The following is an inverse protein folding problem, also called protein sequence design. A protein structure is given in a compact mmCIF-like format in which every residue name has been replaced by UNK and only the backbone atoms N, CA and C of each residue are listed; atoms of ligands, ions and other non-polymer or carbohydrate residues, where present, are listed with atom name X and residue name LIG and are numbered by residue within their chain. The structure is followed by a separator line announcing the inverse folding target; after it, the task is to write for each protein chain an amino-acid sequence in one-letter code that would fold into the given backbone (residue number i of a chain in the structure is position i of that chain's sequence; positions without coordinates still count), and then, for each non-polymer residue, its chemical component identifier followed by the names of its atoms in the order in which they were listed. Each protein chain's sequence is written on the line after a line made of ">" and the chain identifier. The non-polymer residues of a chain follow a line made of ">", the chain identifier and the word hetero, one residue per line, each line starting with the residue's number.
data_IF_662114841372
#
_entry.id   IF_662114841372
#
_cell.length_a   1.000
_cell.length_b   1.000
_cell.length_c   1.000
_cell.angle_alpha   90.00
_cell.angle_beta   90.00
_cell.angle_gamma   90.00
#
_symmetry.space_group_name_H-M   'P 1'
#
loop_
_entity.id
_entity.type
_entity.pdbx_description
1 polymer ?
#
# COMPACT_ATOMS: atom_id res chain seq x y z
N UNK A 1 0.79 -15.84 7.97
CA UNK A 1 1.96 -14.31 7.71
C UNK A 1 1.24 -14.64 6.59
N UNK A 2 0.59 -13.40 5.97
CA UNK A 2 -0.05 -12.88 4.69
C UNK A 2 0.72 -13.34 3.18
N UNK A 3 0.60 -13.90 1.95
CA UNK A 3 1.30 -13.42 0.93
C UNK A 3 1.19 -12.17 0.68
N UNK A 4 2.00 -11.20 -0.17
CA UNK A 4 2.27 -9.83 -0.70
C UNK A 4 2.41 -10.07 -2.04
N UNK A 5 1.59 -9.43 -2.84
CA UNK A 5 1.35 -9.26 -4.40
C UNK A 5 1.60 -7.75 -4.02
N UNK A 6 2.20 -7.47 -5.66
CA UNK A 6 2.63 -6.30 -5.93
C UNK A 6 2.19 -6.05 -7.17
N UNK A 7 0.90 -5.26 -7.73
CA UNK A 7 0.44 -4.93 -8.51
C UNK A 7 1.52 -4.14 -9.87
N UNK A 8 1.30 -4.53 -11.29
CA UNK A 8 2.23 -3.90 -12.09
C UNK A 8 2.42 -2.78 -12.25
N UNK A 9 1.12 -1.96 -11.79
CA UNK A 9 1.04 -0.73 -12.00
C UNK A 9 2.17 -0.34 -10.41
N UNK A 10 1.74 -0.86 -9.80
CA UNK A 10 2.78 -0.33 -8.27
C UNK A 10 4.24 -0.57 -8.70
N UNK A 11 4.53 -1.57 -9.18
CA UNK A 11 6.13 -2.25 -9.01
C UNK A 11 6.12 -1.21 -10.37
N UNK A 12 6.15 -0.73 -11.18
CA UNK A 12 6.63 0.15 -12.09
C UNK A 12 6.80 1.71 -11.28
N UNK A 13 5.95 2.25 -10.55
CA UNK A 13 5.69 3.17 -9.80
C UNK A 13 7.04 2.92 -8.64
N UNK A 14 7.47 2.07 -7.83
CA UNK A 14 8.44 1.60 -6.97
C UNK A 14 9.88 1.77 -7.88
N UNK A 15 9.93 1.15 -8.59
CA UNK A 15 11.34 1.10 -9.78
C UNK A 15 11.38 2.31 -9.95
N UNK A 16 10.66 3.82 -9.85
CA UNK A 16 11.06 4.72 -10.35
C UNK A 16 11.03 5.33 -9.04
N UNK A 17 10.47 5.51 -7.87
CA UNK A 17 10.38 5.83 -6.83
C UNK A 17 12.18 5.93 -6.55
N UNK A 18 12.41 3.97 -6.35
CA UNK A 18 13.43 3.79 -5.40
C UNK A 18 14.92 4.59 -6.45
N UNK A 19 14.65 5.38 -7.55
CA UNK A 19 15.56 5.99 -7.94
C UNK A 19 15.83 7.39 -7.74
N UNK A 20 14.70 7.72 -6.99
CA UNK A 20 14.71 9.19 -7.02
C UNK A 20 14.55 9.61 -5.76
N UNK A 21 13.99 8.49 -4.78
CA UNK A 21 13.91 9.03 -3.18
C UNK A 21 13.99 7.22 -2.77
N UNK A 22 14.78 6.90 -2.07
CA UNK A 22 15.23 5.59 -1.69
C UNK A 22 14.45 5.71 0.05
N UNK A 23 14.20 6.85 0.56
CA UNK A 23 13.84 6.73 1.93
C UNK A 23 12.21 6.70 1.74
N UNK A 24 11.77 6.90 0.88
CA UNK A 24 10.48 6.62 0.17
C UNK A 24 9.92 5.39 0.25
N UNK A 25 11.05 5.13 -0.78
CA UNK A 25 10.67 3.52 -0.82
C UNK A 25 11.00 2.70 -0.14
N UNK A 26 12.00 2.79 1.03
CA UNK A 26 12.56 1.96 2.57
C UNK A 26 10.87 2.22 3.28
N UNK A 27 10.05 3.48 3.56
CA UNK A 27 9.31 3.65 4.16
C UNK A 27 8.19 3.01 3.82
N UNK A 28 8.00 2.45 2.20
CA UNK A 28 6.79 1.60 1.94
C UNK A 28 6.97 0.16 2.16
N UNK A 29 8.06 0.04 2.23
CA UNK A 29 8.93 -1.11 2.20
C UNK A 29 8.56 -1.90 3.79
N UNK A 30 8.68 -1.01 4.68
CA UNK A 30 8.56 -0.90 6.36
C UNK A 30 7.02 -1.38 6.36
N UNK A 31 6.37 -0.60 5.97
CA UNK A 31 4.87 -0.25 5.86
C UNK A 31 4.14 -1.77 5.22
N UNK A 32 4.50 -2.41 4.48
CA UNK A 32 4.13 -3.58 3.60
C UNK A 32 4.93 -4.96 4.87
N UNK A 33 5.60 -5.08 5.15
CA UNK A 33 5.75 -5.89 6.27
C UNK A 33 4.91 -6.00 7.19
N UNK A 34 4.62 -4.50 7.79
CA UNK A 34 4.01 -4.06 8.93
C UNK A 34 2.52 -4.56 8.67
N UNK A 35 2.22 -4.82 7.10
CA UNK A 35 0.92 -5.05 6.91
C UNK A 35 0.94 -6.44 6.83
N UNK A 36 1.52 -6.96 6.69
CA UNK A 36 2.17 -8.65 6.38
C UNK A 36 1.92 -9.34 7.60
N UNK A 37 2.15 -8.78 8.68
CA UNK A 37 1.86 -9.11 10.16
C UNK A 37 0.50 -9.16 10.67
N UNK A 38 0.23 -7.92 10.59
CA UNK A 38 -1.58 -7.63 10.73
C UNK A 38 -2.21 -6.60 9.99
N UNK A 39 -2.57 -7.33 8.62
CA UNK A 39 -3.09 -6.13 7.24
C UNK A 39 -5.02 -5.68 7.59
N UNK A 40 -5.70 -5.98 8.92
CA UNK A 40 -6.40 -5.45 8.94
C UNK A 40 -6.27 -3.88 10.13
N UNK A 41 -5.17 -3.93 10.78
CA UNK A 41 -4.40 -2.88 11.59
C UNK A 41 -4.97 -1.55 10.90
N UNK A 42 -5.03 -0.99 9.61
CA UNK A 42 -5.33 0.27 9.14
C UNK A 42 -6.63 0.22 8.45
N UNK A 43 -7.25 1.10 8.18
CA UNK A 43 -8.32 2.08 7.97
C UNK A 43 -8.88 1.94 6.61
N UNK A 44 -10.16 1.86 6.37
CA UNK A 44 -10.50 1.62 4.94
C UNK A 44 -10.42 2.81 4.48
N UNK A 45 -10.70 2.93 3.46
CA UNK A 45 -11.43 4.16 2.33
C UNK A 45 -12.80 4.60 2.72
N UNK A 46 -12.75 5.66 2.02
CA UNK A 46 -14.09 6.15 2.17
C UNK A 46 -14.69 5.62 0.83
N UNK A 47 -16.48 5.29 1.07
CA UNK A 47 -17.32 4.94 -0.09
C UNK A 47 -17.27 5.91 -1.12
N UNK A 48 -16.86 4.91 -2.39
CA UNK A 48 -17.19 3.83 -2.98
C UNK A 48 -16.32 2.10 -2.71
N UNK A 49 -14.70 3.04 -2.25
CA UNK A 49 -13.74 2.43 -2.46
C UNK A 49 -13.33 1.77 -1.05
N UNK A 50 -14.50 1.33 0.08
CA UNK A 50 -14.17 1.22 1.16
C UNK A 50 -13.93 -0.58 1.36
N UNK A 51 -13.88 -1.18 0.08
CA UNK A 51 -12.91 -2.68 0.05
C UNK A 51 -11.22 -2.41 -0.14
N UNK A 52 -10.68 -1.32 -0.17
CA UNK A 52 -9.46 -1.21 -0.09
C UNK A 52 -9.18 0.47 1.27
N UNK A 53 -7.87 -1.03 1.49
CA UNK A 53 -7.04 -0.05 3.21
C UNK A 53 -6.22 0.83 2.64
N UNK A 54 -6.32 1.73 3.48
CA UNK A 54 -4.97 2.87 3.27
C UNK A 54 -3.36 3.13 4.58
N UNK A 55 -2.68 3.45 4.02
CA UNK A 55 -1.27 3.71 4.90
C UNK A 55 -1.05 4.71 4.70
N UNK A 56 -0.85 5.35 5.51
CA UNK A 56 -0.08 7.22 5.41
C UNK A 56 1.69 6.23 5.01
N UNK A 57 2.40 6.41 4.21
CA UNK A 57 3.77 6.57 4.02
C UNK A 57 4.30 7.79 4.55
N UNK A 58 3.98 8.85 4.40
CA UNK A 58 4.40 10.16 5.18
C UNK A 58 3.16 11.04 4.55
N UNK A 59 3.92 12.18 4.86
CA UNK A 59 2.34 13.58 5.18
C UNK A 59 1.72 13.75 3.38
N UNK A 60 2.41 12.93 2.63
CA UNK A 60 1.89 13.05 1.12
C UNK A 60 0.95 12.25 0.64
N UNK A 61 1.89 11.08 0.95
CA UNK A 61 1.89 9.62 -0.28
C UNK A 61 0.65 8.73 1.01
N UNK A 62 -0.27 8.10 0.05
CA UNK A 62 -0.69 7.07 0.68
C UNK A 62 -0.93 5.39 0.00
N UNK A 63 -0.30 4.73 0.51
CA UNK A 63 -0.41 3.66 0.18
C UNK A 63 -1.63 3.01 0.24
N UNK A 64 -2.23 2.17 -1.33
CA UNK A 64 -3.45 1.22 -1.24
C UNK A 64 -3.40 -0.01 -1.40
N UNK A 65 -3.79 -0.40 -0.30
CA UNK A 65 -3.75 -2.14 -0.37
C UNK A 65 -5.30 -3.10 -0.54
N UNK A 66 -5.97 -3.98 -0.62
CA UNK A 66 -6.34 -4.75 -0.73
C UNK A 66 -5.73 -6.06 0.01
N UNK A 67 -7.29 -6.76 0.98
CA UNK A 67 -6.58 -8.06 1.50
C UNK A 67 -7.80 -8.97 1.33
N UNK A 68 -6.98 -10.34 1.03
CA UNK A 68 -8.11 -11.25 0.32
C UNK A 68 -7.55 -12.58 1.97
N UNK A 69 -9.13 -12.28 2.38
CA UNK A 69 -9.47 -13.18 3.74
C UNK A 69 -9.47 -14.79 3.66
N UNK A 70 -9.29 -14.96 2.24
CA UNK A 70 -9.97 -16.34 1.92
C UNK A 70 -8.44 -16.86 1.64
N UNK A 71 -7.76 -16.40 0.45
CA UNK A 71 -6.27 -16.51 0.19
C UNK A 71 -5.48 -16.21 0.81
N UNK A 72 -5.40 -15.25 1.53
CA UNK A 72 -4.39 -14.73 2.66
C UNK A 72 -3.51 -13.86 2.20
N UNK A 73 -3.95 -13.67 1.01
CA UNK A 73 -2.93 -12.25 0.13
C UNK A 73 -3.42 -11.06 0.95
N UNK A 74 -1.88 -9.97 -0.04
CA UNK A 74 -2.33 -8.34 0.39
C UNK A 74 -1.76 -8.37 -1.15
N UNK A 75 -2.52 -7.36 -1.80
CA UNK A 75 -2.18 -6.89 -2.78
C UNK A 75 -1.80 -5.52 -2.61
N UNK A 76 -1.07 -5.01 -2.86
CA UNK A 76 -0.28 -3.39 -2.88
C UNK A 76 -0.86 -3.06 -4.06
N UNK A 77 -2.02 -2.61 -3.87
CA UNK A 77 -2.61 -1.93 -5.26
C UNK A 77 -1.48 -0.37 -6.18
N UNK A 78 -1.58 0.47 -5.39
CA UNK A 78 -1.50 1.40 -5.87
C UNK A 78 -0.81 2.61 -4.85
N UNK A 79 0.16 3.31 -5.34
CA UNK A 79 1.13 4.20 -4.65
C UNK A 79 0.50 5.88 -5.17
N UNK A 80 -0.14 6.66 -4.39
CA UNK A 80 -0.61 7.74 -4.37
C UNK A 80 -1.13 9.19 -3.55
N UNK A 81 -0.71 10.25 -4.04
CA UNK A 81 -0.79 11.73 -3.34
C UNK A 81 -2.45 11.51 -2.36
N UNK A 82 -2.47 12.35 -1.47
CA UNK A 82 -3.28 11.87 -0.49
C UNK A 82 -4.78 13.19 -1.06
N UNK A 83 -4.29 14.23 -1.83
CA UNK A 83 -5.18 14.53 -2.70
C UNK A 83 -6.48 14.09 -3.45
N UNK A 84 -5.55 12.54 -3.90
CA UNK A 84 -6.42 11.72 -4.56
C UNK A 84 -6.90 10.59 -3.62
N UNK A 85 -6.64 10.64 -2.63
CA UNK A 85 -7.09 9.45 -1.60
C UNK A 85 -8.22 9.96 -0.45
N UNK A 86 -8.54 11.31 -0.90
CA UNK A 86 -10.02 11.70 0.10
C UNK A 86 -10.70 12.37 -1.11
#
# INVERSE_FOLDING_TARGET
>A
MYEIIISEKLSKKLIKLRKKNILQFNAIFKKAEEIQIDPQRYKNLRYPLNNLKRVHIDSHFVLLYSVDEETKTIILEDFIHHDFAY
#
